data_IF_695671783977
#
_entry.id   IF_695671783977
#
_cell.length_a   1.000
_cell.length_b   1.000
_cell.length_c   1.000
_cell.angle_alpha   90.00
_cell.angle_beta   90.00
_cell.angle_gamma   90.00
#
_symmetry.space_group_name_H-M   'P 1'
#
loop_
_entity.id
_entity.type
_entity.pdbx_description
1 polymer ?
#
# COMPACT_ATOMS: atom_id res chain seq x y z
N UNK A 1 19.35 9.11 -52.96
CA UNK A 1 19.49 7.83 -51.64
C UNK A 1 20.10 8.94 -50.48
N UNK A 2 18.75 8.97 -49.55
CA UNK A 2 19.24 9.13 -48.05
C UNK A 2 17.56 9.45 -47.58
N UNK A 3 16.96 8.26 -46.99
CA UNK A 3 15.57 8.67 -46.38
C UNK A 3 15.90 9.02 -45.01
N UNK A 4 15.53 9.97 -44.21
CA UNK A 4 15.38 10.34 -42.61
C UNK A 4 14.26 9.20 -42.90
N UNK A 5 14.33 8.60 -41.51
CA UNK A 5 13.72 7.91 -40.68
C UNK A 5 13.06 8.99 -39.64
N UNK A 6 11.80 8.27 -39.71
CA UNK A 6 10.82 9.11 -38.31
C UNK A 6 11.61 8.64 -36.86
N UNK A 7 11.86 9.38 -36.41
CA UNK A 7 11.97 8.71 -35.00
C UNK A 7 10.61 9.22 -34.33
N UNK A 8 9.73 8.37 -33.77
CA UNK A 8 8.68 8.48 -33.22
C UNK A 8 9.34 7.72 -32.13
N UNK A 9 9.09 9.17 -30.62
CA UNK A 9 9.43 8.49 -29.21
C UNK A 9 7.89 8.55 -29.19
N UNK A 10 7.50 7.35 -28.86
CA UNK A 10 6.53 6.94 -28.05
C UNK A 10 7.01 7.00 -26.23
N UNK A 11 6.77 8.12 -25.72
CA UNK A 11 7.14 7.99 -24.27
C UNK A 11 6.14 7.96 -23.89
N UNK A 12 6.38 6.67 -22.97
CA UNK A 12 5.40 5.36 -22.09
C UNK A 12 4.84 6.11 -21.19
N UNK A 13 3.18 6.72 -21.13
CA UNK A 13 3.16 6.99 -20.21
C UNK A 13 3.53 6.24 -19.26
N UNK A 14 3.98 6.66 -18.20
CA UNK A 14 3.97 5.70 -16.65
C UNK A 14 2.80 6.42 -16.08
N UNK A 15 1.44 4.98 -16.15
CA UNK A 15 0.07 5.47 -15.65
C UNK A 15 0.39 5.67 -14.04
N UNK A 16 0.30 6.62 -13.63
CA UNK A 16 0.65 7.19 -12.50
C UNK A 16 -0.42 5.96 -11.34
N UNK A 17 -0.03 5.10 -10.87
CA UNK A 17 -0.87 3.88 -9.96
C UNK A 17 -1.53 4.66 -8.72
N UNK A 18 -2.89 4.88 -8.61
CA UNK A 18 -3.05 5.62 -7.85
C UNK A 18 -3.57 4.67 -6.68
N UNK A 19 -2.70 4.91 -5.69
CA UNK A 19 -2.85 4.21 -4.29
C UNK A 19 -4.01 4.34 -3.41
N UNK A 20 -5.01 3.22 -3.01
CA UNK A 20 -6.18 3.47 -2.80
C UNK A 20 -5.95 2.64 -0.97
N UNK A 21 -6.56 3.41 0.20
CA UNK A 21 -6.32 2.73 1.25
C UNK A 21 -7.80 2.34 1.93
N UNK A 22 -8.37 1.22 2.14
CA UNK A 22 -9.36 1.37 3.26
C UNK A 22 -9.14 1.11 4.55
N UNK A 23 -9.68 1.96 5.15
CA UNK A 23 -9.40 2.22 6.59
C UNK A 23 -10.40 3.14 7.41
N UNK A 24 -10.63 2.48 8.49
CA UNK A 24 -10.89 2.96 10.04
C UNK A 24 -10.20 4.10 10.67
N UNK A 25 -10.71 4.98 10.88
CA UNK A 25 -10.31 5.80 11.85
C UNK A 25 -9.64 5.61 12.96
N UNK A 26 -10.50 4.48 13.89
CA UNK A 26 -9.73 4.21 15.30
C UNK A 26 -9.58 2.64 15.26
N UNK A 27 -9.31 2.44 13.91
CA UNK A 27 -8.11 0.74 13.84
C UNK A 27 -6.83 1.40 14.30
N UNK A 28 -6.20 0.54 15.43
CA UNK A 28 -4.67 1.03 15.21
C UNK A 28 -4.27 0.01 14.29
N UNK A 29 -4.57 -1.04 13.35
CA UNK A 29 -4.53 -1.57 12.14
C UNK A 29 -3.85 -0.74 11.01
N UNK A 30 -5.26 0.14 10.98
CA UNK A 30 -5.16 0.89 10.37
C UNK A 30 -4.26 2.53 10.24
N UNK A 31 -4.41 2.49 11.18
CA UNK A 31 -3.20 3.74 11.81
C UNK A 31 -1.97 3.55 11.28
N UNK A 32 -1.59 2.21 11.68
CA UNK A 32 0.03 1.64 11.05
C UNK A 32 0.27 2.23 9.89
N UNK A 33 -0.70 1.46 8.73
CA UNK A 33 -0.65 1.77 7.43
C UNK A 33 -0.72 3.03 7.30
N UNK A 34 -1.41 4.06 7.78
CA UNK A 34 -1.27 5.40 7.73
C UNK A 34 -0.12 6.20 8.13
N UNK A 35 0.67 5.86 8.91
CA UNK A 35 1.62 6.45 9.65
C UNK A 35 3.20 6.13 8.54
N UNK A 36 2.86 4.74 7.89
CA UNK A 36 3.87 4.28 6.96
C UNK A 36 3.59 4.61 5.74
N UNK A 37 2.42 5.37 4.73
CA UNK A 37 2.53 5.58 3.87
C UNK A 37 2.70 7.24 3.75
N UNK A 38 2.48 8.10 4.83
CA UNK A 38 2.81 9.16 5.13
C UNK A 38 4.21 9.48 5.50
N UNK A 39 4.86 8.26 6.06
CA UNK A 39 6.26 8.31 6.59
C UNK A 39 6.95 8.31 4.95
N UNK A 40 6.69 7.48 3.85
CA UNK A 40 7.37 7.05 2.70
C UNK A 40 6.84 8.43 1.92
N UNK A 41 5.96 8.87 2.31
CA UNK A 41 5.59 10.12 1.63
C UNK A 41 4.87 9.85 0.01
N UNK A 42 4.44 8.83 0.37
CA UNK A 42 3.18 8.11 -0.85
C UNK A 42 2.19 8.76 -1.00
N UNK A 43 1.46 9.56 -1.77
CA UNK A 43 0.15 10.18 -1.92
C UNK A 43 -0.89 8.79 -2.14
N UNK A 44 -1.76 9.13 -1.38
CA UNK A 44 -2.70 8.08 -1.83
C UNK A 44 -4.32 8.24 -1.38
N UNK A 45 -5.43 7.77 -1.86
CA UNK A 45 -6.55 8.43 -1.84
C UNK A 45 -7.12 7.44 -0.34
N UNK A 46 -7.79 8.27 0.42
CA UNK A 46 -8.22 7.51 2.06
C UNK A 46 -9.90 7.09 1.20
N UNK A 47 -10.04 5.64 1.56
CA UNK A 47 -11.64 5.34 1.71
C UNK A 47 -12.01 4.73 3.09
N UNK A 48 -12.93 5.49 3.91
CA UNK A 48 -13.42 5.48 4.89
C UNK A 48 -13.89 4.49 4.60
N UNK A 49 -14.07 3.04 5.64
CA UNK A 49 -14.79 2.07 6.02
C UNK A 49 -15.73 2.07 7.36
N UNK A 50 -16.89 2.35 7.69
CA UNK A 50 -17.49 2.16 8.64
C UNK A 50 -17.33 0.73 9.65
N UNK A 51 -16.61 0.68 10.28
CA UNK A 51 -17.10 -0.52 10.95
C UNK A 51 -18.17 -0.58 12.09
N UNK A 52 -18.26 0.05 12.56
CA UNK A 52 -19.81 0.11 13.09
C UNK A 52 -21.04 0.24 13.11
N UNK A 53 -21.26 0.22 11.32
CA UNK A 53 -22.30 0.09 10.73
C UNK A 53 -21.91 -0.85 9.41
N UNK A 54 -21.12 -2.15 9.95
CA UNK A 54 -20.88 -3.15 9.42
C UNK A 54 -20.34 -3.25 7.57
N UNK A 55 -19.66 -1.55 6.96
CA UNK A 55 -19.67 -1.77 5.89
C UNK A 55 -18.42 -2.68 5.01
N UNK A 56 -17.69 -3.33 6.39
CA UNK A 56 -16.27 -4.09 5.72
C UNK A 56 -17.49 -5.63 5.79
N UNK A 57 -18.92 -5.79 5.25
CA UNK A 57 -19.71 -7.02 5.07
C UNK A 57 -20.36 -6.62 4.08
N UNK A 58 -19.69 -5.27 3.16
CA UNK A 58 -20.61 -5.02 2.12
C UNK A 58 -19.71 -6.29 0.91
N UNK A 59 -20.74 -6.78 0.08
CA UNK A 59 -20.04 -7.39 -1.31
C UNK A 59 -18.65 -6.69 -1.65
N UNK A 60 -19.16 -5.25 -1.78
CA UNK A 60 -17.79 -4.34 -2.57
C UNK A 60 -16.81 -4.89 -1.72
N UNK A 61 -16.61 -4.85 -0.62
CA UNK A 61 -15.00 -4.92 0.68
C UNK A 61 -14.99 -6.37 0.49
N UNK A 62 -15.56 -7.00 0.68
CA UNK A 62 -15.89 -8.80 0.63
C UNK A 62 -14.70 -9.28 -0.67
N UNK A 63 -15.02 -8.41 -2.05
CA UNK A 63 -14.57 -8.70 -3.11
C UNK A 63 -13.01 -8.16 -2.40
N UNK A 64 -12.77 -7.26 -2.25
CA UNK A 64 -11.18 -7.09 -2.06
C UNK A 64 -10.80 -7.70 -0.69
N UNK A 65 -11.13 -8.50 0.38
CA UNK A 65 -10.85 -8.74 1.37
C UNK A 65 -12.12 -9.64 1.82
N UNK A 66 -11.80 -11.08 1.47
CA UNK A 66 -12.65 -12.03 2.22
C UNK A 66 -13.10 -12.04 3.55
N UNK A 67 -11.77 -11.71 4.18
CA UNK A 67 -11.86 -11.58 6.17
C UNK A 67 -12.66 -10.58 6.57
N UNK A 68 -13.24 -9.45 5.54
CA UNK A 68 -13.70 -8.89 6.21
C UNK A 68 -13.28 -7.85 6.87
N UNK A 69 -11.79 -7.61 6.75
CA UNK A 69 -10.91 -6.78 7.90
C UNK A 69 -10.54 -5.23 6.87
N UNK A 70 -10.44 -4.39 7.99
CA UNK A 70 -9.46 -3.27 7.60
C UNK A 70 -8.03 -3.26 8.60
N UNK A 71 -6.60 -2.87 7.70
CA UNK A 71 -7.22 -1.97 6.67
C UNK A 71 -6.97 -2.87 5.36
N UNK A 72 -7.16 -2.53 4.14
CA UNK A 72 -6.67 -2.77 2.88
C UNK A 72 -6.19 -1.99 1.89
N UNK A 73 -5.23 -2.07 1.27
CA UNK A 73 -4.29 -1.30 0.39
C UNK A 73 -4.46 -1.61 -1.23
N UNK A 74 -5.07 -1.22 -1.99
CA UNK A 74 -4.58 -1.55 -3.56
C UNK A 74 -4.08 -0.37 -3.90
N UNK A 75 -2.97 -1.59 -4.65
CA UNK A 75 -2.11 -0.84 -5.96
C UNK A 75 -1.98 -1.03 -7.59
N UNK A 76 -2.88 0.15 -7.75
CA UNK A 76 -3.30 -0.55 -9.17
C UNK A 76 -4.22 -2.02 -9.23
N UNK A 77 -3.72 -3.11 -10.10
CA UNK A 77 -4.04 -4.37 -9.73
C UNK A 77 -3.63 -5.21 -8.86
N UNK A 78 -2.85 -4.44 -7.74
CA UNK A 78 -2.92 -5.63 -6.30
C UNK A 78 -3.78 -4.47 -5.34
N UNK A 79 -3.85 -5.70 -4.48
CA UNK A 79 -4.67 -5.65 -3.46
C UNK A 79 -3.68 -6.59 -2.56
N UNK A 80 -3.53 -5.67 -1.31
CA UNK A 80 -2.91 -6.13 0.02
C UNK A 80 -4.12 -5.87 1.10
N UNK A 81 -4.14 -7.46 1.62
CA UNK A 81 -4.99 -7.18 3.04
C UNK A 81 -3.72 -7.51 4.38
N UNK A 82 -3.97 -6.87 5.42
CA UNK A 82 -3.55 -7.22 6.79
C UNK A 82 -1.92 -6.12 6.62
N UNK A 83 -2.29 -5.29 7.88
CA UNK A 83 -1.36 -4.12 7.90
C UNK A 83 0.21 -4.19 7.70
N UNK A 84 0.83 -5.58 8.35
CA UNK A 84 1.88 -6.07 8.35
C UNK A 84 2.58 -7.05 7.16
N UNK A 85 1.51 -7.01 6.11
CA UNK A 85 1.70 -7.21 4.43
C UNK A 85 1.78 -6.17 4.39
N UNK A 86 0.66 -5.05 4.29
CA UNK A 86 0.93 -3.54 3.46
C UNK A 86 2.03 -3.38 3.83
N UNK A 87 2.97 -3.33 4.97
CA UNK A 87 4.29 -2.79 5.96
C UNK A 87 5.23 -3.48 4.47
N UNK A 88 5.28 -4.57 4.96
CA UNK A 88 6.34 -5.43 3.92
C UNK A 88 6.11 -4.84 2.48
N UNK A 89 4.88 -4.89 1.69
CA UNK A 89 4.30 -4.58 0.69
C UNK A 89 5.51 -3.20 0.13
N UNK A 90 5.15 -2.01 1.14
CA UNK A 90 5.53 -0.78 1.05
C UNK A 90 6.75 -1.03 0.76
N UNK A 91 7.68 -1.40 1.88
CA UNK A 91 9.01 -1.50 1.59
C UNK A 91 9.33 -1.87 0.69
N UNK A 92 9.27 -2.88 0.28
CA UNK A 92 10.17 -3.60 -0.94
C UNK A 92 9.46 -2.88 -2.19
N UNK A 93 8.11 -2.85 -2.69
CA UNK A 93 7.35 -2.02 -3.84
C UNK A 93 8.42 -0.34 -3.85
N UNK A 94 8.61 0.26 -2.87
CA UNK A 94 8.79 1.62 -2.89
C UNK A 94 10.27 1.97 -2.21
N UNK A 95 11.25 1.08 -2.74
CA UNK A 95 12.86 1.53 -1.98
C UNK A 95 13.34 2.47 -1.57
N UNK A 96 13.45 3.51 -3.53
CA UNK A 96 13.63 4.60 -2.88
C UNK A 96 12.88 5.89 -2.53
N UNK A 97 11.81 5.15 -1.61
CA UNK A 97 11.55 6.25 -0.51
C UNK A 97 11.74 5.94 0.47
N UNK A 98 11.65 7.05 1.96
CA UNK A 98 12.38 6.61 3.03
C UNK A 98 11.89 5.43 3.21
N UNK A 99 13.19 4.75 3.97
CA UNK A 99 13.12 3.37 4.77
C UNK A 99 12.31 3.21 6.15
N UNK A 100 11.10 2.53 5.67
CA UNK A 100 10.36 1.76 6.95
C UNK A 100 11.21 1.21 8.30
N UNK A 101 12.12 0.70 7.68
CA UNK A 101 13.40 -0.24 8.50
C UNK A 101 14.53 -0.14 8.48
N UNK A 102 15.41 -0.39 9.35
CA UNK A 102 16.98 -0.19 9.06
C UNK A 102 17.10 -1.41 7.83
N UNK A 103 18.17 -1.02 7.00
CA UNK A 103 19.06 -1.44 6.36
C UNK A 103 19.98 -3.05 6.55
N UNK A 104 20.26 -2.83 8.31
CA UNK A 104 20.87 -3.80 8.64
C UNK A 104 20.01 -4.96 9.25
N UNK A 105 20.32 -6.36 8.57
CA UNK A 105 19.82 -7.23 8.75
C UNK A 105 19.48 -7.89 10.31
N UNK A 106 20.37 -7.69 11.40
CA UNK A 106 20.11 -7.88 12.77
C UNK A 106 19.17 -6.83 12.95
N UNK A 107 19.04 -5.66 12.94
CA UNK A 107 18.01 -4.29 13.38
C UNK A 107 16.88 -4.79 13.12
N UNK A 108 16.65 -5.47 11.72
CA UNK A 108 15.45 -5.75 10.99
C UNK A 108 14.62 -6.78 11.63
N UNK A 109 15.38 -8.24 12.08
CA UNK A 109 15.16 -8.82 12.52
C UNK A 109 14.49 -8.74 13.79
N UNK A 110 14.97 -7.93 14.81
CA UNK A 110 14.84 -7.49 16.05
C UNK A 110 13.55 -6.62 16.01
N UNK A 111 13.52 -6.01 14.65
CA UNK A 111 11.97 -5.15 14.70
C UNK A 111 10.70 -5.95 14.67
N UNK A 112 11.07 -7.34 14.08
CA UNK A 112 9.83 -8.14 13.34
C UNK A 112 9.55 -8.97 14.62
N UNK A 113 10.22 -9.09 15.31
CA UNK A 113 10.64 -10.26 16.81
C UNK A 113 9.19 -9.16 17.80
N UNK A 114 9.13 -7.70 17.66
CA UNK A 114 8.27 -7.17 18.39
C UNK A 114 6.83 -7.17 18.29
N UNK A 115 6.41 -8.59 17.29
CA UNK A 115 5.28 -8.14 17.30
C UNK A 115 4.21 -9.52 18.30
N UNK A 116 4.91 -10.13 19.22
CA UNK A 116 4.25 -11.31 19.53
C UNK A 116 4.11 -10.84 20.84
N UNK A 117 4.18 -10.08 21.85
CA UNK A 117 4.82 -9.56 23.26
C UNK A 117 3.40 -8.88 24.24
#
# INVERSE_FOLDING_TARGET
MEGESGSGSGSGEVKKQKLKLYSFWWSTCSFRVRIALNFKGLKYEYKSVNLLKGEQLNPEFIKLNPSGNVPVLVDGDTVVADSLAILMYLEDKYPHHYPLLPQDIHKRAINYQGQLT
#
